data_IF_763150125005
#
_entry.id   IF_763150125005
#
_cell.length_a   1.000
_cell.length_b   1.000
_cell.length_c   1.000
_cell.angle_alpha   90.00
_cell.angle_beta   90.00
_cell.angle_gamma   90.00
#
_symmetry.space_group_name_H-M   'P 1'
#
loop_
_entity.id
_entity.type
_entity.pdbx_description
1 polymer ?
#
# COMPACT_ATOMS: atom_id res chain seq x y z
N UNK A 1 -29.66 18.10 -14.43
CA UNK A 1 -28.22 17.42 -14.00
C UNK A 1 -27.35 18.95 -14.03
N UNK A 2 -27.30 19.72 -12.72
CA UNK A 2 -26.60 20.98 -12.69
C UNK A 2 -24.38 20.04 -12.82
N UNK A 3 -23.92 21.14 -13.90
CA UNK A 3 -22.93 20.75 -14.51
C UNK A 3 -21.56 20.84 -13.17
N UNK A 4 -21.12 20.16 -12.46
CA UNK A 4 -20.38 20.60 -11.68
C UNK A 4 -19.01 21.17 -12.59
N UNK A 5 -19.07 22.48 -12.08
CA UNK A 5 -17.70 23.45 -12.40
C UNK A 5 -16.70 22.88 -12.20
N UNK A 6 -15.59 21.98 -13.01
CA UNK A 6 -14.80 21.59 -12.57
C UNK A 6 -13.43 22.58 -11.67
N UNK A 7 -13.61 21.87 -10.41
CA UNK A 7 -12.53 22.62 -9.35
C UNK A 7 -10.92 22.47 -10.00
N UNK A 8 -10.30 22.92 -10.37
CA UNK A 8 -8.94 22.80 -10.78
C UNK A 8 -8.47 22.61 -9.17
N UNK A 9 -7.78 21.65 -9.16
CA UNK A 9 -7.05 21.15 -8.08
C UNK A 9 -5.71 22.19 -8.18
N UNK A 10 -5.05 23.06 -7.26
CA UNK A 10 -3.82 23.95 -6.89
C UNK A 10 -3.05 22.43 -6.76
N UNK A 11 -2.01 21.99 -7.37
CA UNK A 11 -0.86 21.30 -6.71
C UNK A 11 0.48 22.35 -6.14
N UNK A 12 -0.05 21.58 -4.82
CA UNK A 12 1.21 21.86 -3.57
C UNK A 12 2.52 21.16 -4.03
N UNK A 13 3.84 21.38 -4.27
CA UNK A 13 4.50 20.49 -3.76
C UNK A 13 5.04 20.20 -2.12
N UNK A 14 4.78 19.10 -1.99
CA UNK A 14 4.91 18.63 -0.14
C UNK A 14 6.00 17.67 -0.73
N UNK A 15 7.27 18.78 0.08
CA UNK A 15 8.36 18.34 0.30
C UNK A 15 8.56 17.76 1.61
N UNK A 16 8.05 17.14 2.26
CA UNK A 16 7.85 16.26 2.99
C UNK A 16 7.49 14.44 2.28
N UNK A 17 6.50 14.35 2.02
CA UNK A 17 6.70 13.08 0.62
C UNK A 17 7.32 12.87 0.13
N UNK A 18 7.93 13.96 -0.79
CA UNK A 18 8.85 13.83 -1.81
C UNK A 18 10.11 13.06 -1.14
N UNK A 19 10.73 13.88 -0.41
CA UNK A 19 11.43 13.08 0.82
C UNK A 19 11.54 11.88 0.67
N UNK A 20 10.55 11.11 1.89
CA UNK A 20 10.29 10.14 1.73
C UNK A 20 10.02 9.00 0.94
N UNK A 21 9.52 9.44 -0.20
CA UNK A 21 9.57 8.54 -1.49
C UNK A 21 11.09 8.54 -2.04
N UNK A 22 11.84 9.53 -2.17
CA UNK A 22 13.01 9.79 -2.77
C UNK A 22 13.61 8.59 -1.56
N UNK A 23 13.46 8.68 -0.45
CA UNK A 23 14.69 7.87 0.46
C UNK A 23 14.42 6.15 0.58
N UNK A 24 12.94 6.02 0.46
CA UNK A 24 12.06 4.58 0.42
C UNK A 24 13.12 4.52 -1.37
N UNK A 25 12.94 5.04 -2.49
CA UNK A 25 13.37 4.22 -3.28
C UNK A 25 14.81 4.37 -3.45
N UNK A 26 15.95 5.31 -3.56
CA UNK A 26 17.49 5.05 -3.01
C UNK A 26 17.73 3.97 -2.23
N UNK A 27 16.62 3.92 -1.03
CA UNK A 27 17.10 2.17 -0.13
C UNK A 27 16.90 1.42 -0.81
N UNK A 28 15.87 0.62 -1.67
CA UNK A 28 15.62 -0.04 -2.61
C UNK A 28 17.30 -0.54 -3.74
N UNK A 29 18.00 0.73 -3.99
CA UNK A 29 18.70 0.42 -4.72
C UNK A 29 20.50 -0.57 -3.99
N UNK A 30 20.10 -0.40 -2.33
CA UNK A 30 21.16 -1.58 -1.87
C UNK A 30 20.97 -3.34 -2.36
N UNK A 31 19.65 -3.09 -2.59
CA UNK A 31 19.47 -4.50 -3.27
C UNK A 31 20.33 -5.29 -4.30
N UNK A 32 20.82 -4.21 -4.99
CA UNK A 32 21.54 -4.59 -6.15
C UNK A 32 23.86 -5.20 -5.59
N UNK A 33 23.65 -4.86 -4.16
CA UNK A 33 24.88 -4.65 -3.32
C UNK A 33 24.73 -6.53 -3.04
N UNK A 34 26.15 -6.81 -3.18
CA UNK A 34 25.78 -8.54 -2.56
C UNK A 34 25.90 -8.36 -1.13
N UNK A 35 26.22 -7.71 -0.19
CA UNK A 35 25.90 -7.67 1.24
C UNK A 35 24.85 -7.83 1.85
N UNK A 36 23.70 -7.34 0.68
CA UNK A 36 22.26 -6.76 0.88
C UNK A 36 21.08 -7.42 0.17
N UNK A 37 21.87 -8.71 -0.38
CA UNK A 37 21.10 -9.29 -1.29
C UNK A 37 20.67 -10.71 -0.58
N UNK A 38 19.54 -11.46 -1.06
CA UNK A 38 19.42 -12.71 -0.92
C UNK A 38 17.95 -12.97 -1.54
N UNK A 39 18.12 -14.82 -2.18
CA UNK A 39 17.06 -15.09 -2.59
C UNK A 39 15.64 -15.12 -1.79
N UNK A 40 15.65 -15.48 -0.21
CA UNK A 40 15.35 -16.09 0.25
C UNK A 40 14.07 -14.33 0.92
N UNK A 41 15.05 -12.89 0.47
CA UNK A 41 14.13 -12.00 0.83
C UNK A 41 13.51 -11.36 -0.56
N UNK A 42 14.02 -12.09 -1.60
CA UNK A 42 12.92 -12.01 -3.00
C UNK A 42 12.16 -13.11 -2.77
N UNK A 43 11.61 -13.65 -2.16
CA UNK A 43 11.11 -14.68 -1.82
C UNK A 43 10.02 -13.92 -1.41
N UNK A 44 10.11 -13.49 0.25
CA UNK A 44 9.59 -12.81 1.45
C UNK A 44 9.21 -11.58 1.06
N UNK A 45 9.68 -11.05 -0.58
CA UNK A 45 9.15 -9.74 -0.60
C UNK A 45 7.95 -10.08 -1.38
N UNK A 46 8.32 -11.35 -2.77
CA UNK A 46 6.83 -11.57 -3.59
C UNK A 46 5.64 -11.96 -2.55
N UNK A 47 5.70 -12.69 -1.74
CA UNK A 47 5.07 -13.36 -0.59
C UNK A 47 4.14 -12.28 0.19
N UNK A 48 5.14 -11.06 0.59
CA UNK A 48 4.23 -10.10 1.37
C UNK A 48 3.65 -8.97 0.14
N UNK A 49 4.26 -8.94 -0.63
CA UNK A 49 3.44 -7.69 -2.13
C UNK A 49 2.23 -8.72 -2.24
N UNK A 50 1.95 -10.27 -2.85
CA UNK A 50 0.84 -10.18 -2.93
C UNK A 50 -0.29 -10.30 -1.53
N UNK A 51 0.59 -10.78 -0.58
CA UNK A 51 -0.57 -10.73 0.88
C UNK A 51 -1.29 -9.09 1.20
N UNK A 52 0.27 -8.22 0.91
CA UNK A 52 -0.55 -6.47 1.62
C UNK A 52 -1.39 -6.15 0.36
N UNK A 53 -1.32 -6.20 -0.70
CA UNK A 53 -1.55 -5.26 -2.10
C UNK A 53 -2.91 -6.06 -2.47
N UNK A 54 -3.08 -7.20 -2.65
CA UNK A 54 -4.19 -8.38 -2.96
C UNK A 54 -4.88 -8.43 -1.45
N UNK A 55 -4.86 -9.05 -0.79
CA UNK A 55 -5.35 -9.59 0.66
C UNK A 55 -5.69 -7.82 1.39
N UNK A 56 -4.55 -7.30 2.06
CA UNK A 56 -5.00 -6.30 2.74
C UNK A 56 -5.56 -5.47 1.95
N UNK A 57 -5.05 -5.13 0.49
CA UNK A 57 -5.89 -3.96 -0.05
C UNK A 57 -6.86 -4.36 -0.57
N UNK A 58 -6.73 -4.56 -2.09
CA UNK A 58 -7.92 -4.84 -2.36
C UNK A 58 -9.12 -5.47 -1.63
N UNK A 59 -9.03 -6.87 -1.04
CA UNK A 59 -9.98 -7.39 -0.50
C UNK A 59 -10.11 -6.22 0.78
N UNK A 60 -9.54 -6.06 1.82
CA UNK A 60 -9.63 -5.51 3.04
C UNK A 60 -9.76 -3.89 2.81
N UNK A 61 -9.31 -3.22 2.30
CA UNK A 61 -9.79 -1.98 2.41
C UNK A 61 -10.78 -1.80 1.16
N UNK A 62 -10.46 -2.26 0.23
CA UNK A 62 -11.58 -1.82 -0.80
C UNK A 62 -13.02 -2.36 -0.90
N UNK A 63 -12.77 -3.84 -0.73
CA UNK A 63 -14.46 -4.65 -0.81
C UNK A 63 -14.88 -4.61 0.70
N UNK A 64 -14.20 -4.79 1.49
CA UNK A 64 -14.49 -5.03 2.89
C UNK A 64 -14.90 -3.75 3.31
N UNK A 65 -13.98 -2.94 3.71
CA UNK A 65 -14.40 -1.28 4.27
C UNK A 65 -14.81 -0.46 3.86
N UNK A 66 -14.41 -0.10 2.65
CA UNK A 66 -15.06 0.54 1.90
C UNK A 66 -16.37 0.37 0.98
N UNK A 67 -16.28 -0.80 0.40
CA UNK A 67 -17.67 -1.10 -0.24
C UNK A 67 -18.45 -2.37 0.42
N UNK A 68 -18.33 -2.24 1.71
CA UNK A 68 -18.95 -3.71 2.79
C UNK A 68 -19.55 -4.75 2.07
N UNK A 69 -18.50 -5.14 0.87
CA UNK A 69 -18.92 -6.14 0.04
C UNK A 69 -19.62 -7.33 0.64
N UNK A 70 -19.30 -8.00 1.66
CA UNK A 70 -18.98 -9.38 2.41
C UNK A 70 -19.03 -8.90 4.33
N UNK A 71 -19.60 -9.69 4.72
CA UNK A 71 -19.42 -9.90 6.42
C UNK A 71 -17.97 -11.04 6.54
N UNK A 72 -17.48 -10.61 7.76
CA UNK A 72 -16.12 -11.62 7.83
C UNK A 72 -16.25 -11.76 9.14
N UNK A 73 -16.11 -12.59 9.98
CA UNK A 73 -15.83 -12.75 11.45
C UNK A 73 -14.82 -11.64 11.87
N UNK A 74 -14.79 -10.95 13.32
CA UNK A 74 -13.96 -9.67 13.64
C UNK A 74 -12.90 -10.42 13.37
N UNK A 75 -12.23 -11.58 13.94
CA UNK A 75 -10.60 -11.75 13.81
C UNK A 75 -10.25 -11.61 12.57
N UNK A 76 -10.87 -12.40 11.95
CA UNK A 76 -10.38 -12.57 10.36
C UNK A 76 -10.42 -11.00 9.55
N UNK A 77 -11.53 -10.46 9.71
CA UNK A 77 -11.67 -8.98 9.36
C UNK A 77 -10.20 -8.41 10.37
N UNK A 78 -9.94 -8.26 11.16
CA UNK A 78 -8.71 -7.35 12.22
C UNK A 78 -7.50 -8.08 11.32
N UNK A 79 -7.74 -9.41 11.09
CA UNK A 79 -5.96 -9.64 10.72
C UNK A 79 -5.69 -8.78 9.09
N UNK A 80 -6.54 -9.49 8.47
CA UNK A 80 -6.71 -8.37 6.93
C UNK A 80 -6.55 -7.24 6.26
N UNK A 81 -7.14 -6.13 7.65
CA UNK A 81 -7.15 -4.97 8.06
C UNK A 81 -6.08 -4.46 8.26
N UNK A 82 -4.95 -5.60 9.31
CA UNK A 82 -3.79 -5.12 10.11
C UNK A 82 -2.98 -5.36 8.38
N UNK A 83 -3.11 -6.15 7.76
CA UNK A 83 -2.27 -6.61 6.55
C UNK A 83 -2.12 -5.35 5.79
N UNK A 84 -3.52 -4.93 5.61
CA UNK A 84 -3.63 -3.36 4.62
C UNK A 84 -3.40 -2.64 5.26
N UNK A 85 -2.62 -2.26 6.54
CA UNK A 85 -2.14 -1.30 7.45
C UNK A 85 -0.33 -1.17 6.97
N UNK A 86 -0.25 -2.22 6.58
CA UNK A 86 1.18 -2.80 6.36
C UNK A 86 1.96 -2.32 4.83
N UNK A 87 0.81 -2.13 4.39
CA UNK A 87 1.00 -1.40 2.76
C UNK A 87 1.42 -0.14 2.62
N UNK A 88 1.43 0.50 3.50
CA UNK A 88 1.50 2.03 4.10
C UNK A 88 1.10 2.91 2.65
N UNK A 89 -0.89 2.78 2.65
CA UNK A 89 -1.57 3.67 1.57
C UNK A 89 -2.47 3.88 1.97
N UNK A 90 -2.42 5.15 2.56
CA UNK A 90 -3.20 6.08 3.01
C UNK A 90 -3.25 7.70 2.47
#
# INVERSE_FOLDING_TARGET
MPTLSRVKPKLIFNRGITGFFIFLHLGALLAFFPFAFSWSAVALMLFLHWLTASIGICFGYHRYLTHRGMDLPQWVANIIVFCGSLACQN
#
